data_IF_119660897111
#
_entry.id   IF_119660897111
#
_cell.length_a   1.000
_cell.length_b   1.000
_cell.length_c   1.000
_cell.angle_alpha   90.00
_cell.angle_beta   90.00
_cell.angle_gamma   90.00
#
_symmetry.space_group_name_H-M   'P 1'
#
loop_
_entity.id
_entity.type
_entity.pdbx_description
1 polymer ?
#
# COMPACT_ATOMS: atom_id res chain seq x y z
N UNK A 1 -32.32 24.48 24.49
CA UNK A 1 -33.41 25.04 23.75
C UNK A 1 -33.04 25.22 22.27
N UNK A 2 -33.80 24.30 21.49
CA UNK A 2 -33.50 24.46 19.74
C UNK A 2 -33.86 25.29 19.34
N UNK A 3 -33.43 26.38 18.40
CA UNK A 3 -34.73 26.73 18.01
C UNK A 3 -34.55 26.04 16.05
N UNK A 4 -35.57 26.39 15.61
CA UNK A 4 -36.86 25.65 15.22
C UNK A 4 -36.53 26.03 13.28
N UNK A 5 -36.62 24.80 13.00
CA UNK A 5 -36.90 24.92 10.90
C UNK A 5 -36.96 26.41 10.52
N UNK A 6 -36.69 26.99 9.68
CA UNK A 6 -37.33 27.72 8.39
C UNK A 6 -37.03 27.08 7.25
N UNK A 7 -38.18 26.81 6.50
CA UNK A 7 -38.06 26.55 4.95
C UNK A 7 -38.01 28.15 4.02
N UNK A 8 -37.20 27.88 3.11
CA UNK A 8 -37.47 28.40 1.58
C UNK A 8 -35.80 28.16 0.61
N UNK A 9 -36.03 27.44 -0.23
CA UNK A 9 -36.90 27.83 -1.35
C UNK A 9 -36.73 27.75 -2.40
N UNK A 10 -36.19 27.12 -3.33
CA UNK A 10 -35.41 26.91 -4.28
C UNK A 10 -35.83 26.05 -5.57
N UNK A 11 -36.60 26.79 -6.72
CA UNK A 11 -37.57 26.14 -7.26
C UNK A 11 -36.10 25.76 -8.58
N UNK A 12 -35.51 24.82 -9.02
CA UNK A 12 -34.69 24.34 -10.12
C UNK A 12 -36.04 23.87 -11.26
N UNK A 13 -36.79 24.34 -11.81
CA UNK A 13 -37.51 23.95 -13.02
C UNK A 13 -36.47 23.84 -13.97
N UNK A 14 -36.53 21.76 -14.19
CA UNK A 14 -35.85 21.05 -14.62
C UNK A 14 -36.84 20.28 -15.28
N UNK A 15 -37.58 20.91 -16.65
CA UNK A 15 -38.26 20.29 -17.50
C UNK A 15 -37.47 18.72 -17.86
N UNK A 16 -38.07 17.96 -17.48
CA UNK A 16 -37.04 17.03 -18.70
C UNK A 16 -38.56 16.74 -19.66
N UNK A 17 -37.55 17.64 -20.35
CA UNK A 17 -38.22 16.79 -22.05
C UNK A 17 -37.73 15.64 -22.01
N UNK A 18 -39.23 14.59 -22.11
CA UNK A 18 -38.65 12.94 -22.25
C UNK A 18 -38.90 12.74 -23.77
N UNK A 19 -37.56 13.32 -24.31
CA UNK A 19 -37.09 12.91 -25.82
C UNK A 19 -37.44 11.57 -25.66
N UNK A 20 -38.29 10.97 -26.11
CA UNK A 20 -38.50 9.25 -25.90
C UNK A 20 -37.54 9.09 -27.20
N UNK A 21 -36.17 8.12 -26.73
CA UNK A 21 -35.69 7.49 -28.15
C UNK A 21 -36.48 7.42 -29.34
N UNK A 22 -36.11 8.03 -30.68
CA UNK A 22 -36.90 7.49 -31.65
C UNK A 22 -36.95 6.05 -31.72
N UNK A 23 -38.07 6.13 -31.63
CA UNK A 23 -38.81 4.32 -32.10
C UNK A 23 -38.25 3.86 -33.63
N UNK A 24 -36.84 3.30 -33.52
CA UNK A 24 -36.42 2.98 -34.88
C UNK A 24 -37.80 2.12 -35.44
N UNK A 25 -38.45 3.02 -35.91
CA UNK A 25 -39.80 2.15 -36.76
C UNK A 25 -39.01 1.20 -37.92
N UNK A 26 -39.38 0.14 -37.84
CA UNK A 26 -38.73 -0.75 -38.92
C UNK A 26 -38.90 0.07 -40.20
N UNK A 27 -37.99 0.53 -40.97
CA UNK A 27 -38.68 0.98 -42.62
C UNK A 27 -39.05 -0.02 -43.11
N UNK A 28 -39.85 -0.57 -43.25
CA UNK A 28 -40.94 -1.36 -43.90
C UNK A 28 -40.77 -0.60 -45.17
N UNK A 29 -39.98 0.11 -46.04
CA UNK A 29 -40.13 0.06 -46.96
C UNK A 29 -40.03 -0.90 -47.75
N UNK A 30 -41.18 -2.05 -48.19
CA UNK A 30 -41.55 -2.63 -49.32
C UNK A 30 -41.91 -1.92 -50.28
N UNK A 31 -40.70 -1.67 -50.98
CA UNK A 31 -40.96 -0.72 -52.64
C UNK A 31 -41.14 -1.99 -53.25
N UNK A 32 -42.57 -2.20 -53.34
CA UNK A 32 -42.89 -2.94 -54.45
C UNK A 32 -42.59 -2.30 -55.92
N UNK A 33 -42.03 -3.07 -56.56
CA UNK A 33 -42.01 -2.68 -58.12
C UNK A 33 -43.66 -2.74 -58.90
N UNK A 34 -44.28 -2.19 -58.99
CA UNK A 34 -45.80 -2.30 -60.03
C UNK A 34 -45.03 -3.26 -60.81
N UNK A 35 -45.14 -4.20 -61.48
CA UNK A 35 -44.45 -4.37 -63.18
C UNK A 35 -46.09 -4.85 -63.73
N UNK A 36 -46.34 -4.03 -64.26
CA UNK A 36 -47.69 -3.82 -65.65
C UNK A 36 -47.66 -6.14 -65.68
N UNK A 37 -48.95 -6.29 -65.90
CA UNK A 37 -49.15 -7.86 -66.10
C UNK A 37 -48.92 -8.19 -67.64
N UNK A 38 -47.40 -8.86 -67.79
CA UNK A 38 -47.31 -9.28 -68.92
C UNK A 38 -48.46 -9.64 -69.75
N UNK A 39 -48.20 -9.76 -71.17
CA UNK A 39 -49.17 -10.51 -72.06
C UNK A 39 -48.49 -11.49 -71.84
N UNK A 40 -49.96 -12.69 -71.87
CA UNK A 40 -49.90 -13.82 -71.32
C UNK A 40 -48.42 -14.47 -71.92
N UNK A 41 -48.04 -15.14 -71.16
CA UNK A 41 -46.32 -15.63 -71.72
C UNK A 41 -46.15 -16.60 -72.34
N UNK A 42 -45.85 -17.27 -73.63
CA UNK A 42 -45.24 -17.73 -74.12
C UNK A 42 -45.07 -19.16 -73.64
N UNK A 43 -44.99 -19.81 -74.55
CA UNK A 43 -44.06 -21.12 -73.98
C UNK A 43 -43.33 -21.09 -73.59
N UNK A 44 -42.46 -20.61 -75.22
CA UNK A 44 -40.92 -19.81 -74.85
C UNK A 44 -40.59 -19.12 -73.51
N UNK A 45 -41.41 -18.09 -73.63
CA UNK A 45 -41.22 -17.09 -72.26
C UNK A 45 -41.28 -17.36 -70.85
N UNK A 46 -42.64 -18.82 -70.85
CA UNK A 46 -42.14 -18.96 -69.43
C UNK A 46 -41.40 -20.50 -69.36
N UNK A 47 -40.11 -20.70 -70.44
CA UNK A 47 -39.20 -21.80 -70.21
C UNK A 47 -38.26 -20.69 -70.27
N UNK A 48 -37.74 -19.58 -70.61
CA UNK A 48 -36.93 -18.85 -70.47
C UNK A 48 -36.96 -18.43 -68.88
N UNK A 49 -38.30 -17.47 -68.72
CA UNK A 49 -38.46 -17.11 -66.95
C UNK A 49 -38.07 -17.52 -65.95
N UNK A 50 -38.50 -19.76 -66.37
CA UNK A 50 -38.30 -20.59 -65.26
C UNK A 50 -36.62 -20.44 -65.28
N UNK A 51 -35.67 -20.67 -66.27
CA UNK A 51 -34.46 -20.35 -66.44
C UNK A 51 -33.54 -19.64 -65.95
N UNK A 52 -34.27 -17.91 -66.25
CA UNK A 52 -33.95 -16.86 -65.26
C UNK A 52 -34.25 -17.31 -64.02
N UNK A 53 -34.68 -17.48 -63.84
CA UNK A 53 -35.24 -17.87 -62.42
C UNK A 53 -34.60 -18.77 -61.42
N UNK A 54 -34.02 -19.91 -62.18
CA UNK A 54 -33.33 -20.88 -61.83
C UNK A 54 -31.58 -20.25 -61.53
N UNK A 55 -31.44 -19.77 -62.56
CA UNK A 55 -30.07 -19.14 -63.24
C UNK A 55 -30.02 -18.18 -61.52
N UNK A 56 -30.84 -16.97 -61.81
CA UNK A 56 -30.50 -16.60 -60.52
C UNK A 56 -31.03 -16.85 -59.15
N UNK A 57 -31.46 -18.08 -58.66
CA UNK A 57 -31.42 -18.83 -57.71
C UNK A 57 -30.51 -19.74 -57.35
N UNK A 58 -29.90 -20.35 -58.34
CA UNK A 58 -28.60 -21.07 -58.51
C UNK A 58 -27.68 -20.62 -57.31
N UNK A 59 -27.53 -19.16 -56.77
CA UNK A 59 -27.02 -18.98 -55.31
C UNK A 59 -27.58 -18.64 -54.08
N UNK A 60 -29.34 -19.33 -53.98
CA UNK A 60 -29.79 -18.75 -53.27
C UNK A 60 -30.08 -20.07 -52.40
N UNK A 61 -29.89 -19.93 -51.04
CA UNK A 61 -30.07 -21.02 -50.10
C UNK A 61 -31.16 -20.84 -49.38
N UNK A 62 -31.67 -21.87 -48.79
CA UNK A 62 -33.10 -21.66 -47.91
C UNK A 62 -32.49 -22.79 -46.68
N UNK A 63 -32.09 -22.05 -45.36
CA UNK A 63 -32.40 -22.91 -44.41
C UNK A 63 -33.31 -23.12 -44.11
N UNK A 64 -33.49 -24.75 -43.78
CA UNK A 64 -34.80 -25.09 -43.84
C UNK A 64 -34.48 -24.99 -41.52
N UNK A 65 -33.70 -25.30 -40.86
CA UNK A 65 -33.28 -25.02 -39.78
C UNK A 65 -33.97 -23.83 -38.89
N UNK A 66 -33.37 -22.46 -39.65
CA UNK A 66 -33.32 -21.58 -39.09
C UNK A 66 -34.72 -20.66 -40.04
N UNK A 67 -35.20 -21.27 -40.82
CA UNK A 67 -36.23 -20.43 -41.61
C UNK A 67 -35.78 -19.60 -42.44
N UNK A 68 -34.75 -19.58 -43.33
CA UNK A 68 -34.09 -18.43 -43.48
C UNK A 68 -33.85 -18.50 -44.94
N UNK A 69 -33.96 -17.45 -46.00
CA UNK A 69 -33.73 -17.42 -47.47
C UNK A 69 -33.18 -16.55 -47.99
N UNK A 70 -32.23 -16.62 -48.53
CA UNK A 70 -31.39 -15.53 -49.40
C UNK A 70 -30.13 -16.00 -50.05
N UNK A 71 -29.56 -15.07 -50.85
CA UNK A 71 -28.21 -15.83 -51.58
C UNK A 71 -26.85 -16.15 -50.66
N UNK A 72 -26.12 -16.85 -50.89
CA UNK A 72 -24.90 -17.22 -50.17
C UNK A 72 -24.57 -16.30 -49.46
N UNK A 73 -24.04 -15.37 -50.19
CA UNK A 73 -23.56 -14.52 -49.58
C UNK A 73 -23.98 -13.40 -48.75
N UNK A 74 -25.24 -13.02 -48.59
CA UNK A 74 -26.16 -13.13 -47.64
C UNK A 74 -26.24 -13.41 -46.22
N UNK A 75 -26.35 -14.70 -46.69
CA UNK A 75 -26.52 -15.93 -45.27
C UNK A 75 -25.43 -15.93 -44.58
N UNK A 76 -23.82 -16.01 -45.23
CA UNK A 76 -22.70 -15.59 -44.94
C UNK A 76 -22.73 -14.93 -43.95
N UNK A 77 -22.90 -13.24 -44.51
CA UNK A 77 -22.88 -12.24 -44.02
C UNK A 77 -23.93 -12.44 -42.32
N UNK A 78 -25.09 -12.54 -42.26
CA UNK A 78 -25.77 -13.19 -41.20
C UNK A 78 -24.89 -13.84 -39.92
N UNK A 79 -24.91 -14.94 -40.78
CA UNK A 79 -23.88 -16.36 -39.56
C UNK A 79 -22.61 -15.22 -39.17
N UNK A 80 -22.17 -14.37 -39.98
CA UNK A 80 -20.95 -14.04 -39.66
C UNK A 80 -21.12 -12.75 -38.30
N UNK A 81 -22.31 -11.75 -39.18
CA UNK A 81 -22.91 -10.56 -38.14
C UNK A 81 -23.35 -11.18 -36.86
N UNK A 82 -23.66 -12.85 -36.48
CA UNK A 82 -23.85 -13.57 -35.11
C UNK A 82 -23.11 -13.73 -34.88
N UNK A 83 -21.71 -14.24 -35.60
CA UNK A 83 -20.95 -14.59 -34.52
C UNK A 83 -19.97 -13.68 -34.18
N UNK A 84 -19.97 -12.37 -34.90
CA UNK A 84 -19.85 -10.93 -34.08
C UNK A 84 -20.06 -10.27 -33.03
N UNK A 85 -21.48 -10.75 -32.55
CA UNK A 85 -22.91 -10.08 -31.61
C UNK A 85 -22.30 -11.20 -30.52
N UNK A 86 -22.20 -12.70 -31.02
CA UNK A 86 -22.07 -13.47 -29.91
C UNK A 86 -20.43 -13.47 -29.29
N UNK A 87 -19.36 -13.07 -30.32
CA UNK A 87 -18.02 -12.37 -29.47
C UNK A 87 -18.40 -11.42 -28.71
N UNK A 88 -18.89 -10.52 -29.39
CA UNK A 88 -19.08 -8.63 -28.22
C UNK A 88 -19.59 -9.24 -26.86
N UNK A 89 -20.59 -10.01 -27.20
CA UNK A 89 -21.67 -10.50 -25.96
C UNK A 89 -20.55 -11.30 -25.05
N UNK A 90 -20.00 -12.28 -25.30
CA UNK A 90 -18.86 -12.83 -24.58
C UNK A 90 -17.60 -11.62 -24.08
N UNK A 91 -16.87 -11.10 -24.81
CA UNK A 91 -15.70 -9.71 -24.74
C UNK A 91 -16.72 -9.08 -23.36
N UNK A 92 -17.84 -8.48 -23.58
CA UNK A 92 -18.15 -7.39 -22.31
C UNK A 92 -18.60 -8.59 -21.17
N UNK A 93 -19.14 -9.72 -21.34
CA UNK A 93 -19.17 -10.46 -19.73
C UNK A 93 -17.54 -10.73 -19.19
N UNK A 94 -16.73 -10.61 -19.81
CA UNK A 94 -15.56 -11.07 -19.59
C UNK A 94 -14.77 -10.18 -18.82
N UNK A 95 -15.23 -8.54 -19.95
CA UNK A 95 -14.44 -7.65 -19.02
C UNK A 95 -15.23 -7.21 -17.61
N UNK A 96 -16.98 -7.05 -17.51
CA UNK A 96 -17.80 -7.01 -16.36
C UNK A 96 -17.31 -8.06 -15.78
N UNK A 97 -16.84 -9.41 -15.41
CA UNK A 97 -16.09 -10.28 -14.88
C UNK A 97 -14.74 -9.58 -13.78
N UNK A 98 -13.94 -9.35 -14.82
CA UNK A 98 -12.29 -8.58 -14.95
C UNK A 98 -12.50 -7.07 -14.18
N UNK A 99 -13.36 -6.74 -14.78
CA UNK A 99 -13.78 -5.05 -13.86
C UNK A 99 -14.33 -5.66 -12.22
N UNK A 100 -15.21 -6.31 -11.87
CA UNK A 100 -15.90 -6.78 -10.78
C UNK A 100 -14.26 -7.77 -9.66
N UNK A 101 -13.78 -8.15 -10.35
CA UNK A 101 -12.27 -8.88 -9.82
C UNK A 101 -11.15 -7.66 -9.73
N UNK A 102 -11.23 -6.58 -10.57
CA UNK A 102 -10.32 -5.90 -10.32
C UNK A 102 -10.96 -4.44 -9.00
N UNK A 103 -12.26 -4.42 -8.74
CA UNK A 103 -12.78 -3.61 -8.00
C UNK A 103 -12.70 -4.42 -6.36
N UNK A 104 -12.88 -5.79 -6.44
CA UNK A 104 -12.34 -6.99 -5.10
C UNK A 104 -11.17 -6.53 -4.65
N UNK A 105 -10.32 -6.80 -5.58
CA UNK A 105 -8.95 -7.12 -5.36
C UNK A 105 -8.34 -5.66 -5.26
N UNK A 106 -8.30 -4.44 -5.11
CA UNK A 106 -8.32 -3.03 -5.44
C UNK A 106 -8.82 -2.87 -3.48
N UNK A 107 -10.14 -3.58 -2.92
CA UNK A 107 -10.66 -2.79 -1.87
C UNK A 107 -9.93 -3.74 -1.29
N UNK A 108 -9.75 -5.02 -1.11
CA UNK A 108 -9.06 -6.09 -0.17
C UNK A 108 -7.60 -5.47 -0.07
N UNK A 109 -6.58 -4.77 -1.56
CA UNK A 109 -5.54 -4.07 -0.97
C UNK A 109 -5.21 -3.02 -0.01
N UNK A 110 -6.51 -2.39 -0.59
CA UNK A 110 -6.65 -0.66 0.46
C UNK A 110 -7.10 -1.39 1.93
N UNK A 111 -7.97 -2.48 2.40
CA UNK A 111 -8.26 -2.74 3.77
C UNK A 111 -6.70 -3.33 4.39
N UNK A 112 -6.12 -4.28 3.59
CA UNK A 112 -4.87 -4.77 4.24
C UNK A 112 -4.01 -3.52 4.10
N UNK A 113 -3.46 -2.06 3.09
CA UNK A 113 -3.05 -1.32 3.56
C UNK A 113 -2.97 -0.67 5.11
N UNK A 114 -4.42 -0.52 5.25
CA UNK A 114 -4.99 0.14 6.48
C UNK A 114 -4.54 -0.43 7.57
N UNK A 115 -4.99 -2.15 8.01
CA UNK A 115 -4.47 -2.83 8.47
C UNK A 115 -2.97 -3.01 8.67
N UNK A 116 -1.97 -2.54 7.86
CA UNK A 116 -0.73 -2.29 8.37
C UNK A 116 -0.47 -1.25 8.82
N UNK A 117 -0.86 -0.22 8.48
CA UNK A 117 -1.27 0.66 9.32
C UNK A 117 -1.31 1.20 10.77
N UNK A 118 -2.31 0.65 10.52
CA UNK A 118 -2.61 0.43 12.08
C UNK A 118 -1.72 -0.53 13.32
N UNK A 119 -1.38 -1.73 12.88
CA UNK A 119 -0.26 -2.61 13.37
C UNK A 119 1.36 -1.87 13.39
N UNK A 120 1.47 -1.22 12.47
CA UNK A 120 2.55 -0.41 12.44
C UNK A 120 2.38 1.09 13.84
N UNK A 121 1.51 1.40 13.41
CA UNK A 121 1.07 2.09 15.23
C UNK A 121 1.01 1.89 16.75
N UNK A 122 0.49 0.65 16.67
CA UNK A 122 0.37 0.07 17.59
C UNK A 122 1.79 -1.06 17.57
N UNK A 123 2.91 -1.28 17.00
CA UNK A 123 4.01 -1.78 17.49
C UNK A 123 4.95 -0.81 17.89
N UNK A 124 4.85 0.27 17.02
CA UNK A 124 5.57 1.37 17.55
C UNK A 124 5.10 2.30 18.97
N UNK A 125 4.05 2.22 19.31
CA UNK A 125 3.65 2.66 20.37
C UNK A 125 4.82 1.51 21.62
N UNK A 126 4.05 0.28 21.56
CA UNK A 126 4.12 -0.62 22.58
C UNK A 126 5.64 -1.03 22.47
N UNK A 127 6.77 -0.61 21.22
CA UNK A 127 8.36 -0.51 21.19
C UNK A 127 9.00 0.61 22.27
N UNK A 128 7.95 1.57 22.31
CA UNK A 128 8.43 2.71 23.14
C UNK A 128 7.86 2.71 25.17
N UNK A 129 6.94 2.25 24.82
CA UNK A 129 6.80 2.03 26.14
C UNK A 129 7.95 0.66 26.96
N UNK A 130 8.31 -0.46 25.79
CA UNK A 130 8.97 -0.87 26.53
C UNK A 130 10.38 -0.25 26.16
N UNK A 131 10.91 0.12 25.53
CA UNK A 131 12.20 1.46 25.72
C UNK A 131 12.36 1.96 27.39
N UNK A 132 10.75 2.93 27.44
CA UNK A 132 10.67 3.80 28.67
C UNK A 132 10.71 2.49 29.79
N UNK A 133 10.50 1.43 30.08
CA UNK A 133 10.84 0.74 30.89
C UNK A 133 12.43 0.08 30.97
N UNK A 134 12.71 -0.13 29.83
CA UNK A 134 14.40 -0.59 30.03
C UNK A 134 15.12 0.60 30.80
N UNK A 135 14.96 2.55 30.27
CA UNK A 135 15.40 3.79 30.36
C UNK A 135 14.76 3.09 32.33
N UNK A 136 14.18 3.03 32.61
CA UNK A 136 13.53 3.19 34.10
C UNK A 136 13.96 2.30 34.62
N UNK A 137 14.31 0.86 34.52
CA UNK A 137 14.73 -0.33 35.19
C UNK A 137 16.37 -0.02 35.29
N UNK A 138 17.28 0.23 34.23
CA UNK A 138 18.34 0.86 34.20
C UNK A 138 18.95 1.84 34.84
N UNK A 139 17.78 3.05 35.11
CA UNK A 139 18.31 4.50 36.30
C UNK A 139 18.02 3.65 37.77
N UNK A 140 17.15 2.75 37.82
CA UNK A 140 16.90 2.09 39.07
C UNK A 140 17.71 0.71 39.35
N UNK A 141 19.06 0.48 38.67
CA UNK A 141 19.76 -0.37 38.49
C UNK A 141 19.01 -1.64 38.89
N UNK A 142 17.46 -1.87 38.48
CA UNK A 142 17.24 -3.08 38.39
C UNK A 142 17.28 -4.30 37.71
N UNK A 143 17.74 -3.71 36.48
CA UNK A 143 17.89 -5.09 35.42
C UNK A 143 18.91 -6.27 35.99
N UNK A 144 19.51 -6.00 36.80
CA UNK A 144 20.51 -7.15 37.34
C UNK A 144 19.70 -8.52 37.71
N UNK A 145 18.63 -8.15 38.27
CA UNK A 145 17.61 -9.80 38.55
C UNK A 145 16.64 -9.97 37.82
N UNK A 146 16.30 -9.84 36.94
CA UNK A 146 15.48 -9.72 35.52
C UNK A 146 15.52 -11.01 35.11
N UNK A 147 14.74 -11.79 34.33
CA UNK A 147 14.52 -13.01 33.35
C UNK A 147 15.78 -13.07 31.95
N UNK A 148 16.25 -13.70 32.04
CA UNK A 148 17.37 -13.45 30.89
C UNK A 148 16.91 -13.25 29.15
N UNK A 149 15.54 -13.73 28.79
CA UNK A 149 14.73 -13.08 28.10
C UNK A 149 14.58 -11.69 27.96
N UNK A 150 14.16 -11.20 29.32
CA UNK A 150 13.60 -9.87 29.37
C UNK A 150 15.23 -9.16 29.19
N UNK A 151 16.62 -9.62 29.72
CA UNK A 151 17.63 -9.01 30.02
C UNK A 151 17.88 -9.16 28.23
N UNK A 152 17.70 -9.70 27.41
CA UNK A 152 18.16 -10.06 26.06
C UNK A 152 17.11 -9.20 25.31
N UNK A 153 15.93 -9.19 25.34
CA UNK A 153 14.92 -8.34 24.72
C UNK A 153 15.48 -6.56 24.99
N UNK A 154 15.83 -6.66 26.44
CA UNK A 154 16.65 -4.93 26.70
C UNK A 154 17.81 -4.61 25.86
N UNK A 155 18.60 -5.55 26.11
CA UNK A 155 19.90 -5.66 25.37
C UNK A 155 20.19 -5.42 23.74
N UNK A 156 19.09 -6.08 23.03
CA UNK A 156 19.37 -6.11 21.43
C UNK A 156 18.34 -5.28 21.00
N UNK A 157 17.84 -4.36 22.15
CA UNK A 157 16.46 -3.73 21.45
C UNK A 157 17.16 -2.19 21.38
N UNK A 158 18.56 -1.90 21.66
CA UNK A 158 19.23 -0.62 22.18
C UNK A 158 18.96 0.32 21.05
N UNK A 159 18.26 1.17 21.07
CA UNK A 159 18.36 2.73 19.90
C UNK A 159 18.15 3.92 20.50
N UNK A 160 19.47 4.86 20.58
CA UNK A 160 19.45 5.82 21.28
C UNK A 160 18.39 6.74 20.98
N UNK A 161 17.66 6.76 19.47
CA UNK A 161 16.86 7.53 18.86
C UNK A 161 15.86 7.45 19.14
N UNK A 162 15.13 6.13 19.43
CA UNK A 162 13.96 5.23 20.38
C UNK A 162 14.15 5.73 21.62
N UNK A 163 14.93 5.47 22.76
CA UNK A 163 14.90 6.26 24.08
C UNK A 163 14.55 7.44 24.07
N UNK A 164 15.41 8.82 22.83
CA UNK A 164 14.87 9.91 23.12
C UNK A 164 13.47 10.28 22.94
N UNK A 165 13.07 8.98 21.84
CA UNK A 165 11.82 9.52 21.70
C UNK A 165 10.48 9.01 22.81
N UNK A 166 11.22 7.91 23.29
CA UNK A 166 10.36 7.61 24.62
C UNK A 166 10.40 8.27 25.80
N UNK A 167 11.52 9.25 25.89
CA UNK A 167 11.79 9.77 27.18
C UNK A 167 10.54 11.37 26.60
N UNK A 168 10.49 12.00 25.43
CA UNK A 168 10.21 13.22 24.85
C UNK A 168 8.55 12.81 25.27
N UNK A 169 7.97 11.51 24.51
CA UNK A 169 6.59 11.01 25.14
C UNK A 169 6.27 11.16 26.46
N UNK A 170 7.08 10.90 27.38
CA UNK A 170 6.61 11.05 29.20
C UNK A 170 6.92 12.21 29.18
N UNK A 171 7.80 12.79 29.01
CA UNK A 171 7.86 14.39 29.50
C UNK A 171 6.25 14.96 28.88
N UNK A 172 6.25 14.77 27.24
CA UNK A 172 4.95 15.43 27.00
C UNK A 172 3.33 14.99 26.81
N UNK A 173 3.12 13.39 27.40
CA UNK A 173 2.03 13.08 27.27
C UNK A 173 1.12 12.50 29.33
N UNK A 174 3.04 12.53 29.94
CA UNK A 174 3.00 12.53 31.12
C UNK A 174 3.91 13.27 32.58
N UNK A 175 3.70 14.67 32.41
CA UNK A 175 4.67 15.61 33.40
C UNK A 175 4.69 15.33 34.33
N UNK A 176 3.13 14.74 34.95
CA UNK A 176 2.73 15.02 36.52
C UNK A 176 3.93 13.22 36.99
N UNK A 177 4.00 12.51 36.02
CA UNK A 177 5.21 11.42 36.75
C UNK A 177 6.66 11.74 36.57
N UNK A 178 6.62 12.51 37.43
CA UNK A 178 8.13 13.16 37.12
C UNK A 178 9.57 12.02 37.96
N UNK A 179 8.98 11.55 39.49
CA UNK A 179 9.68 10.19 39.59
C UNK A 179 10.33 9.45 38.51
N UNK A 180 9.37 8.95 37.33
CA UNK A 180 9.31 8.24 36.55
C UNK A 180 10.60 8.87 35.28
N UNK A 181 10.01 10.22 34.91
CA UNK A 181 10.92 10.81 34.38
C UNK A 181 12.83 11.20 34.55
N UNK A 182 12.66 11.04 35.91
CA UNK A 182 13.73 11.56 36.87
C UNK A 182 14.96 10.44 36.35
N UNK A 183 13.95 8.63 36.83
CA UNK A 183 14.60 7.49 36.76
C UNK A 183 14.97 7.05 34.82
N UNK A 184 14.29 7.32 34.39
CA UNK A 184 14.46 6.95 33.13
C UNK A 184 15.60 8.15 32.11
N UNK A 185 15.48 9.50 32.94
CA UNK A 185 16.27 10.38 32.53
C UNK A 185 18.07 10.02 33.10
N UNK A 186 18.25 9.42 34.38
CA UNK A 186 19.11 8.68 34.86
C UNK A 186 19.86 7.26 34.23
N UNK A 187 18.50 6.28 33.64
CA UNK A 187 18.82 5.97 32.89
C UNK A 187 19.73 6.04 31.37
N UNK A 188 19.11 7.16 30.84
CA UNK A 188 19.24 7.48 29.75
C UNK A 188 20.78 7.70 29.68
N UNK A 189 21.22 8.18 30.78
CA UNK A 189 22.89 8.88 31.21
C UNK A 189 23.50 7.88 31.83
N UNK A 190 23.15 6.87 31.98
CA UNK A 190 23.79 5.57 32.38
C UNK A 190 23.94 4.54 30.95
N UNK A 191 23.23 4.62 30.24
CA UNK A 191 23.44 4.14 28.45
C UNK A 191 24.21 4.48 27.73
N UNK A 192 23.93 5.72 27.87
CA UNK A 192 24.80 6.77 26.91
C UNK A 192 25.82 7.83 27.45
N UNK A 193 26.41 7.67 28.66
CA UNK A 193 26.95 8.60 29.12
C UNK A 193 26.59 9.95 28.83
N UNK A 194 25.79 10.53 28.56
CA UNK A 194 25.41 12.12 28.44
C UNK A 194 24.15 12.44 29.31
N UNK A 195 23.83 13.47 29.33
CA UNK A 195 22.74 13.50 30.06
C UNK A 195 21.64 13.89 29.06
N UNK A 196 20.74 13.28 29.11
CA UNK A 196 19.35 13.28 28.48
C UNK A 196 19.06 15.05 28.22
N UNK A 197 19.26 15.95 28.89
CA UNK A 197 19.58 17.32 28.37
C UNK A 197 20.17 17.75 26.78
N UNK A 198 20.85 17.02 26.97
CA UNK A 198 21.81 17.12 25.75
C UNK A 198 21.44 16.26 24.29
N UNK A 199 20.40 16.10 24.23
CA UNK A 199 19.36 14.86 23.42
C UNK A 199 19.67 15.74 22.24
N UNK A 200 19.53 16.62 22.27
CA UNK A 200 19.08 17.92 20.48
C UNK A 200 20.46 17.71 19.97
N UNK A 201 21.73 17.57 20.64
CA UNK A 201 22.66 17.33 19.68
C UNK A 201 23.13 16.05 19.42
N UNK A 202 22.43 15.27 20.04
CA UNK A 202 22.32 13.60 19.41
C UNK A 202 21.36 13.72 18.26
N UNK A 203 20.55 14.02 18.27
CA UNK A 203 19.08 14.59 16.90
C UNK A 203 19.92 15.43 15.78
N UNK A 204 20.99 16.33 16.37
CA UNK A 204 21.37 17.11 14.91
C UNK A 204 22.25 16.25 14.57
N UNK A 205 22.92 15.03 14.98
CA UNK A 205 23.83 14.15 14.55
C UNK A 205 23.22 13.13 13.96
N UNK A 206 21.71 12.96 13.68
CA UNK A 206 20.97 11.59 13.49
C UNK A 206 21.30 10.72 12.11
N UNK A 207 21.78 12.05 11.63
CA UNK A 207 22.04 11.38 9.82
C UNK A 207 23.25 10.50 10.05
N UNK A 208 24.77 10.85 11.17
CA UNK A 208 25.87 10.17 11.52
C UNK A 208 25.52 8.64 11.88
N UNK A 209 25.38 7.52 10.87
CA UNK A 209 25.38 6.42 10.96
C UNK A 209 25.82 5.32 12.01
N UNK A 210 27.51 6.16 12.03
CA UNK A 210 28.49 5.45 12.73
C UNK A 210 28.64 6.00 14.26
N UNK A 211 27.70 7.28 14.03
CA UNK A 211 28.01 7.51 15.95
C UNK A 211 26.31 6.81 16.53
N UNK A 212 25.06 6.62 15.40
CA UNK A 212 24.54 6.06 16.12
C UNK A 212 24.85 4.71 16.31
N UNK A 213 25.30 3.92 15.41
CA UNK A 213 25.96 2.68 15.85
C UNK A 213 26.75 2.85 17.19
N UNK A 214 27.57 3.89 17.57
CA UNK A 214 28.42 3.60 18.48
C UNK A 214 27.95 3.93 19.83
N UNK A 215 26.61 4.47 19.86
CA UNK A 215 25.74 5.03 20.98
C UNK A 215 24.81 3.61 21.52
N UNK A 216 24.38 3.38 19.89
CA UNK A 216 23.94 1.66 20.39
C UNK A 216 24.33 0.89 20.58
N UNK A 217 25.54 0.32 20.57
CA UNK A 217 26.70 -0.24 20.95
C UNK A 217 26.95 0.11 22.65
N UNK A 218 27.23 0.83 23.20
CA UNK A 218 27.38 1.48 24.11
C UNK A 218 26.23 1.35 24.97
N UNK A 219 25.15 1.59 24.37
CA UNK A 219 23.72 0.94 25.00
C UNK A 219 23.39 -0.37 25.53
N UNK A 220 24.10 -1.51 24.41
CA UNK A 220 23.66 -2.48 24.35
C UNK A 220 24.41 -3.55 25.12
N UNK A 221 25.84 -2.84 25.46
CA UNK A 221 27.06 -3.32 26.18
C UNK A 221 26.90 -2.71 27.47
N UNK A 222 26.43 -1.55 27.72
CA UNK A 222 26.13 -1.12 29.07
C UNK A 222 25.01 -2.45 29.59
N UNK A 223 23.94 -2.35 28.91
CA UNK A 223 22.61 -3.42 29.26
C UNK A 223 23.53 -4.67 29.28
N UNK A 224 24.03 -5.23 28.60
CA UNK A 224 25.22 -6.77 29.13
C UNK A 224 26.01 -7.30 29.66
N UNK A 225 26.26 -5.49 30.14
CA UNK A 225 27.88 -5.44 31.20
C UNK A 225 27.58 -6.69 32.53
N UNK A 226 26.40 -6.02 33.36
CA UNK A 226 26.06 -7.12 34.39
C UNK A 226 26.19 -8.48 34.15
N UNK A 227 26.53 -9.46 33.15
CA UNK A 227 26.23 -10.83 32.77
C UNK A 227 27.09 -11.21 31.76
N UNK A 228 27.60 -10.25 31.29
CA UNK A 228 29.01 -10.58 30.33
C UNK A 228 30.18 -10.01 30.74
N UNK A 229 30.76 -11.23 31.21
CA UNK A 229 32.15 -11.46 31.75
C UNK A 229 33.23 -11.08 30.47
N UNK A 230 33.68 -10.06 30.11
CA UNK A 230 34.98 -9.80 29.33
C UNK A 230 34.61 -10.55 27.38
N UNK A 231 34.67 -9.52 26.67
CA UNK A 231 35.33 -8.43 26.58
C UNK A 231 34.58 -7.03 26.86
N UNK A 232 33.46 -6.97 27.20
CA UNK A 232 32.34 -6.16 27.37
C UNK A 232 33.03 -4.64 28.08
N UNK A 233 33.93 -4.43 29.30
CA UNK A 233 34.39 -3.55 29.77
C UNK A 233 35.60 -3.10 28.71
N UNK A 234 35.95 -3.93 27.96
CA UNK A 234 37.09 -2.98 27.36
C UNK A 234 36.42 -2.03 25.79
N UNK A 235 35.23 -2.58 25.27
CA UNK A 235 34.29 -2.49 24.27
C UNK A 235 33.49 -0.59 24.64
N UNK A 236 32.99 -0.79 26.26
CA UNK A 236 32.80 0.12 26.57
C UNK A 236 33.35 1.49 26.92
N UNK A 237 34.94 1.04 27.77
CA UNK A 237 36.15 1.80 27.43
C UNK A 237 36.47 2.77 26.56
N UNK A 238 36.33 2.07 24.96
CA UNK A 238 36.37 2.98 23.53
C UNK A 238 35.45 3.86 23.61
N UNK A 239 34.36 3.15 23.88
CA UNK A 239 33.35 3.89 23.35
C UNK A 239 33.01 5.30 24.54
N UNK A 240 33.13 4.96 25.45
CA UNK A 240 32.87 6.33 26.39
C UNK A 240 34.37 7.25 26.33
N UNK A 241 35.84 6.92 25.53
CA UNK A 241 36.29 7.74 25.33
C UNK A 241 36.22 8.11 23.77
N UNK A 242 35.86 7.55 22.96
CA UNK A 242 35.04 8.40 21.54
C UNK A 242 34.10 9.38 21.80
N UNK A 243 32.84 8.54 22.76
CA UNK A 243 31.56 9.65 23.04
C UNK A 243 32.36 11.34 23.71
N UNK A 244 32.78 10.87 24.33
CA UNK A 244 33.80 11.97 25.47
C UNK A 244 33.95 12.91 24.55
N UNK A 245 35.09 12.19 23.25
CA UNK A 245 35.69 12.97 22.72
C UNK A 245 34.48 14.25 21.51
N UNK A 246 33.71 13.03 21.49
CA UNK A 246 32.71 13.68 20.46
C UNK A 246 31.80 15.01 21.20
N UNK A 247 31.74 14.73 22.53
CA UNK A 247 30.73 15.32 23.00
C UNK A 247 31.37 16.66 23.28
N UNK A 248 32.89 17.16 23.49
CA UNK A 248 33.39 18.12 23.84
C UNK A 248 34.16 18.67 22.66
N UNK A 249 34.11 18.00 21.54
CA UNK A 249 34.62 18.71 20.75
C UNK A 249 33.91 17.89 19.18
N UNK A 250 32.87 18.48 18.73
CA UNK A 250 32.15 17.88 17.66
C UNK A 250 33.01 17.82 16.08
N UNK A 251 33.77 18.58 15.90
CA UNK A 251 34.71 18.59 14.94
C UNK A 251 35.96 17.58 14.74
N UNK A 252 36.20 16.84 16.27
CA UNK A 252 37.33 15.54 16.22
C UNK A 252 36.76 14.64 15.74
N UNK A 253 35.46 14.34 15.48
CA UNK A 253 34.40 13.18 15.04
C UNK A 253 34.98 12.74 13.75
N UNK A 254 35.32 13.54 12.55
CA UNK A 254 35.89 13.31 11.39
C UNK A 254 37.48 13.35 11.13
N UNK A 255 37.81 13.19 12.20
CA UNK A 255 39.35 12.91 12.53
C UNK A 255 39.67 11.28 12.05
N UNK A 256 40.69 11.29 10.82
CA UNK A 256 40.98 10.01 10.20
C UNK A 256 41.28 8.80 11.18
N UNK A 257 41.58 9.53 12.53
CA UNK A 257 42.12 8.68 13.37
C UNK A 257 40.59 8.27 14.25
N UNK A 258 40.32 8.58 14.48
CA UNK A 258 38.82 8.68 15.38
C UNK A 258 37.96 7.73 14.42
N UNK A 259 37.83 7.94 13.33
CA UNK A 259 36.81 7.22 12.38
C UNK A 259 37.16 5.77 12.29
N UNK A 260 38.46 5.80 11.76
CA UNK A 260 39.10 4.24 11.84
C UNK A 260 38.91 3.46 12.93
N UNK A 261 39.07 4.25 14.38
CA UNK A 261 39.14 3.25 15.85
C UNK A 261 37.50 3.30 15.53
N UNK A 262 36.62 3.93 15.28
CA UNK A 262 35.41 3.86 15.48
C UNK A 262 34.68 2.69 14.29
N UNK A 263 35.17 2.34 12.96
CA UNK A 263 35.10 1.23 12.33
C UNK A 263 35.42 -0.29 12.83
N UNK A 264 36.53 -0.01 13.24
CA UNK A 264 37.31 -1.19 13.87
C UNK A 264 36.34 -1.86 14.85
N UNK A 265 36.42 -0.93 15.98
CA UNK A 265 35.46 -1.28 17.14
C UNK A 265 33.93 -1.78 16.98
N UNK A 266 33.42 -1.39 15.29
CA UNK A 266 31.95 -1.66 15.27
C UNK A 266 32.04 -3.06 14.66
N UNK A 267 33.25 -2.95 13.64
CA UNK A 267 33.36 -4.59 12.63
C UNK A 267 34.07 -5.58 13.86
N UNK A 268 34.52 -5.03 15.07
CA UNK A 268 34.58 -6.23 16.21
C UNK A 268 33.47 -6.79 17.02
N UNK A 269 32.92 -5.60 17.53
CA UNK A 269 31.20 -5.68 17.86
C UNK A 269 30.39 -6.76 16.84
N UNK A 270 30.77 -6.37 15.82
CA UNK A 270 29.41 -7.38 14.87
C UNK A 270 30.09 -8.89 14.72
N UNK A 271 31.51 -9.28 15.10
CA UNK A 271 31.80 -10.17 15.25
C UNK A 271 31.53 -11.22 16.41
N UNK A 272 30.57 -10.54 17.35
CA UNK A 272 30.56 -10.43 18.78
C UNK A 272 29.21 -11.48 18.75
N UNK A 273 28.20 -10.85 17.76
CA UNK A 273 26.58 -10.88 18.17
C UNK A 273 26.18 -12.74 17.76
#
# INVERSE_FOLDING_TARGET
MPPQRTTKGGKATRMATRTSPPILVPWRGVFYKTIDAPATPTREDRIAMRDTVLEANQHAIFDKRERRFGNVKGMALISSTEELVHHRDQRENDFQRLWEHYCTTSAQLQSCQQRVRILEKHFCADLLNIRKKVLYDAGKLAMVGRPRHERNAAAHGGNVLGDIEALEQQIEFKPHEVHVIEACSAGFKQLYEISFDCHRKILEAKNDDRLMALFNLRGNMRTCSPWKQSPGSEILSWCNAILKKWHSEPSSWYEPEVVAMVDELLAWANDWD
#
